data_IF_845055128504
#
_entry.id   IF_845055128504
#
_cell.length_a   1.000
_cell.length_b   1.000
_cell.length_c   1.000
_cell.angle_alpha   90.00
_cell.angle_beta   90.00
_cell.angle_gamma   90.00
#
_symmetry.space_group_name_H-M   'P 1'
#
loop_
_entity.id
_entity.type
_entity.pdbx_description
1 polymer ?
#
# COMPACT_ATOMS: atom_id res chain seq x y z
N UNK A 1 -8.12 -12.21 -15.06
CA UNK A 1 -9.13 -11.45 -13.83
C UNK A 1 -9.18 -10.35 -13.64
N UNK A 2 -10.24 -9.98 -13.76
CA UNK A 2 -11.08 -8.62 -13.70
C UNK A 2 -10.01 -7.30 -12.78
N UNK A 3 -9.58 -6.56 -13.43
CA UNK A 3 -9.11 -5.27 -13.07
C UNK A 3 -9.69 -4.77 -11.96
N UNK A 4 -9.20 -4.35 -10.61
CA UNK A 4 -10.01 -3.84 -9.68
C UNK A 4 -10.65 -2.22 -9.95
N UNK A 5 -12.03 -1.80 -10.02
CA UNK A 5 -11.94 -0.22 -10.25
C UNK A 5 -12.23 0.10 -8.27
N UNK A 6 -11.46 1.74 -8.68
CA UNK A 6 -11.85 2.20 -7.62
C UNK A 6 -12.58 3.33 -7.83
N UNK A 7 -13.75 4.22 -7.70
CA UNK A 7 -14.37 5.31 -7.58
C UNK A 7 -12.87 6.37 -7.87
N UNK A 8 -13.61 7.46 -8.67
CA UNK A 8 -12.56 8.69 -8.81
C UNK A 8 -12.31 9.29 -7.77
N UNK A 9 -13.42 9.45 -6.57
CA UNK A 9 -13.09 10.09 -5.29
C UNK A 9 -12.55 9.84 -4.17
N UNK A 10 -12.17 8.31 -4.62
CA UNK A 10 -11.15 7.75 -3.52
C UNK A 10 -9.40 7.25 -4.29
N UNK A 11 -9.57 7.79 -5.47
CA UNK A 11 -8.23 7.51 -6.16
C UNK A 11 -7.02 8.13 -5.39
N UNK A 12 -7.57 9.46 -4.80
CA UNK A 12 -6.28 10.16 -4.32
C UNK A 12 -5.57 9.54 -3.39
N UNK A 13 -6.26 8.68 -2.33
CA UNK A 13 -5.54 7.89 -0.93
C UNK A 13 -4.53 6.47 -1.73
N UNK A 14 -4.89 6.08 -2.81
CA UNK A 14 -3.97 5.24 -3.43
C UNK A 14 -2.83 5.98 -3.81
N UNK A 15 -3.19 7.41 -4.65
CA UNK A 15 -1.97 7.82 -5.51
C UNK A 15 -1.19 8.30 -4.46
N UNK A 16 -1.73 8.52 -3.08
CA UNK A 16 -0.75 9.48 -2.25
C UNK A 16 -0.40 8.26 -1.86
N UNK A 17 -0.46 7.21 -1.16
CA UNK A 17 -0.12 6.12 -0.67
C UNK A 17 1.19 5.31 -1.67
N UNK A 18 0.98 5.30 -3.04
CA UNK A 18 1.85 5.38 -3.78
C UNK A 18 3.15 6.05 -3.61
N UNK A 19 2.52 7.58 -3.70
CA UNK A 19 4.03 9.09 -3.59
C UNK A 19 4.66 8.47 -2.70
N UNK A 20 4.10 8.31 -1.40
CA UNK A 20 4.63 8.12 -0.08
C UNK A 20 5.41 6.94 -0.44
N UNK A 21 5.28 5.85 -0.85
CA UNK A 21 6.00 4.48 -1.37
C UNK A 21 7.44 5.13 -1.95
N UNK A 22 7.15 5.81 -2.85
CA UNK A 22 8.35 6.37 -4.02
C UNK A 22 9.24 7.40 -3.33
N UNK A 23 8.68 8.01 -2.10
CA UNK A 23 9.26 9.32 -1.74
C UNK A 23 10.59 8.68 -0.15
N UNK A 24 9.58 7.62 0.08
CA UNK A 24 10.26 5.99 0.81
C UNK A 24 11.55 5.85 0.61
N UNK A 25 11.22 5.54 -0.85
CA UNK A 25 12.40 4.94 -1.58
C UNK A 25 13.60 5.84 -1.79
N UNK A 26 13.07 7.07 -2.60
CA UNK A 26 14.65 8.14 -2.97
C UNK A 26 14.76 8.52 -1.40
N UNK A 27 14.61 8.29 -0.27
CA UNK A 27 14.74 9.19 1.39
C UNK A 27 16.20 7.89 1.59
N UNK A 28 15.92 6.60 1.24
CA UNK A 28 16.60 5.61 1.02
C UNK A 28 17.99 5.66 0.19
N UNK A 29 17.49 6.66 -0.70
CA UNK A 29 18.62 6.27 -2.15
C UNK A 29 18.96 5.53 -2.54
N UNK A 30 17.64 4.21 -2.99
CA UNK A 30 17.47 3.28 -3.41
C UNK A 30 17.22 3.33 -4.38
N UNK A 31 17.26 2.70 -5.75
CA UNK A 31 17.66 2.88 -7.18
C UNK A 31 16.01 2.00 -7.33
N UNK A 32 14.82 2.06 -8.26
CA UNK A 32 13.73 1.42 -8.27
C UNK A 32 14.33 -0.11 -9.00
N UNK A 33 14.71 -0.30 -9.58
CA UNK A 33 15.42 -1.37 -10.18
C UNK A 33 15.97 -2.24 -9.14
N UNK A 34 16.49 -2.26 -7.82
CA UNK A 34 17.59 -3.03 -6.60
C UNK A 34 16.14 -2.81 -6.01
N UNK A 35 15.18 -1.97 -5.92
CA UNK A 35 13.62 -2.23 -5.14
C UNK A 35 12.65 -3.53 -5.69
N UNK A 36 12.74 -3.38 -6.94
CA UNK A 36 11.65 -4.35 -7.80
C UNK A 36 12.35 -5.41 -7.66
N UNK A 37 14.06 -5.65 -7.87
CA UNK A 37 14.73 -7.19 -7.36
C UNK A 37 14.29 -7.65 -6.06
N UNK A 38 14.78 -6.83 -5.41
CA UNK A 38 14.57 -7.46 -3.67
C UNK A 38 13.09 -7.86 -3.48
N UNK A 39 12.04 -7.18 -4.01
CA UNK A 39 10.29 -7.59 -4.05
C UNK A 39 10.00 -8.86 -4.69
N UNK A 40 11.25 -9.11 -5.54
CA UNK A 40 10.49 -10.32 -7.05
C UNK A 40 9.19 -9.55 -7.58
N UNK A 41 9.65 -8.44 -7.89
CA UNK A 41 8.25 -7.77 -9.01
C UNK A 41 9.13 -7.08 -10.10
N UNK A 42 8.49 -7.00 -10.93
CA UNK A 42 9.17 -5.98 -12.59
C UNK A 42 9.42 -4.58 -12.12
N UNK A 43 10.00 -3.95 -12.83
CA UNK A 43 10.13 -2.68 -12.85
C UNK A 43 9.28 -1.50 -13.39
N UNK A 44 8.32 -2.53 -14.06
CA UNK A 44 6.77 -1.73 -14.44
C UNK A 44 5.93 -1.79 -13.10
N UNK A 45 5.89 -2.97 -12.36
CA UNK A 45 5.04 -3.09 -11.68
C UNK A 45 5.55 -2.21 -10.30
N UNK A 46 6.43 -2.41 -10.27
CA UNK A 46 6.88 -0.87 -8.78
C UNK A 46 6.61 0.23 -9.02
N UNK A 47 6.30 0.63 -10.66
CA UNK A 47 5.99 1.88 -11.26
C UNK A 47 4.37 2.02 -11.07
N UNK A 48 3.89 1.29 -11.42
CA UNK A 48 2.48 0.97 -10.93
C UNK A 48 2.21 1.21 -9.48
N UNK A 49 2.35 0.85 -8.48
CA UNK A 49 2.71 0.47 -6.86
C UNK A 49 2.91 1.98 -6.63
N UNK A 50 3.72 2.80 -7.42
CA UNK A 50 4.51 4.15 -6.79
C UNK A 50 3.62 5.21 -7.71
N UNK A 51 2.53 4.53 -8.45
CA UNK A 51 1.16 5.75 -8.84
C UNK A 51 0.02 5.37 -8.04
N UNK A 52 0.06 4.50 -7.26
CA UNK A 52 -0.78 3.41 -6.60
C UNK A 52 -1.74 2.85 -7.12
N UNK A 53 -1.90 1.96 -8.11
CA UNK A 53 -2.54 1.81 -9.00
C UNK A 53 -3.35 0.12 -8.65
N UNK A 54 -4.77 0.33 -8.49
CA UNK A 54 -5.85 -0.29 -7.62
C UNK A 54 -5.08 -1.72 -8.36
N UNK A 55 -5.04 -2.19 -9.75
CA UNK A 55 -4.92 -3.70 -9.97
C UNK A 55 -3.83 -3.84 -9.85
N UNK A 56 -2.63 -3.83 -8.90
CA UNK A 56 -1.51 -4.55 -8.22
C UNK A 56 -1.92 -5.08 -7.17
N UNK A 57 -2.12 -6.60 -7.47
CA UNK A 57 -1.92 -7.65 -5.86
C UNK A 57 -1.15 -6.67 -4.52
N UNK A 58 -2.21 -7.10 -3.95
CA UNK A 58 -1.53 -6.30 -2.67
C UNK A 58 -0.53 -6.93 -1.77
N UNK A 59 0.02 -8.20 -2.28
CA UNK A 59 1.26 -8.96 -1.87
C UNK A 59 2.27 -8.54 -2.93
N UNK A 60 2.02 -7.57 -3.47
CA UNK A 60 3.73 -7.11 -4.30
C UNK A 60 3.71 -5.57 -3.36
N UNK A 61 2.54 -5.06 -3.20
CA UNK A 61 2.47 -3.90 -2.46
C UNK A 61 3.22 -4.19 -0.98
N UNK A 62 2.83 -5.00 -0.28
CA UNK A 62 3.22 -5.64 1.05
C UNK A 62 4.97 -5.62 0.52
N UNK A 63 5.43 -6.68 -0.40
CA UNK A 63 7.05 -6.69 -0.46
C UNK A 63 7.38 -5.63 -1.07
N UNK A 64 6.90 -4.47 -1.40
CA UNK A 64 7.71 -3.49 -1.89
C UNK A 64 7.73 -3.01 -0.29
N UNK A 65 7.21 -2.39 0.49
CA UNK A 65 7.41 -2.51 1.96
C UNK A 65 8.20 -2.61 2.93
N UNK A 66 8.01 -4.30 2.64
CA UNK A 66 9.13 -4.86 3.50
C UNK A 66 10.71 -4.60 2.66
N UNK A 67 11.12 -4.15 1.77
CA UNK A 67 11.85 -3.90 1.36
C UNK A 67 12.51 -2.62 1.76
N UNK A 68 11.34 -1.37 2.00
CA UNK A 68 11.59 -0.43 2.59
C UNK A 68 11.65 -0.76 4.31
N UNK A 69 11.31 -1.58 4.97
CA UNK A 69 11.44 -1.74 6.36
C UNK A 69 10.01 -0.63 7.20
N UNK A 70 8.77 -0.62 6.31
CA UNK A 70 7.58 -0.43 6.57
C UNK A 70 6.57 -1.26 6.38
N UNK A 71 6.90 -2.43 6.54
CA UNK A 71 5.86 -3.52 6.53
C UNK A 71 4.62 -3.41 7.57
N UNK A 72 5.00 -2.96 8.50
CA UNK A 72 4.57 -2.91 9.94
C UNK A 72 3.71 -2.06 9.59
N UNK A 73 3.05 -1.09 8.52
CA UNK A 73 1.99 -0.04 8.02
C UNK A 73 1.27 -1.08 7.62
N UNK A 74 1.09 -2.13 7.19
CA UNK A 74 -0.16 -3.21 7.53
C UNK A 74 -0.87 -3.44 8.64
N UNK A 75 0.21 -3.74 9.56
CA UNK A 75 -0.95 -3.66 10.96
C UNK A 75 -1.76 -2.61 11.69
N UNK A 76 -1.47 -1.63 10.64
CA UNK A 76 -2.26 0.08 11.24
C UNK A 76 -3.54 -0.29 10.02
N UNK A 77 -3.79 -0.83 9.16
CA UNK A 77 -5.22 -0.90 8.57
C UNK A 77 -5.84 -1.55 9.12
N UNK A 78 -7.05 -0.34 9.16
CA UNK A 78 -8.22 -1.10 10.22
C UNK A 78 -8.20 -1.21 11.83
N UNK A 79 -6.99 -1.23 11.87
CA UNK A 79 -6.69 -1.06 13.13
C UNK A 79 -7.29 -0.54 14.04
N UNK A 80 -7.74 0.85 14.29
CA UNK A 80 -8.40 2.57 14.90
C UNK A 80 -9.57 2.20 14.61
N UNK A 81 -10.55 1.76 14.45
CA UNK A 81 -11.66 1.44 14.67
C UNK A 81 -12.94 2.06 15.87
N UNK A 82 -12.72 2.90 16.16
CA UNK A 82 -13.18 4.09 17.24
C UNK A 82 -14.89 3.66 17.27
N UNK A 83 -15.30 3.83 15.80
CA UNK A 83 -16.80 3.06 15.35
C UNK A 83 -17.53 2.03 15.53
N UNK A 84 -16.37 1.05 15.06
CA UNK A 84 -16.94 -0.47 15.00
C UNK A 84 -16.94 -0.58 16.60
N UNK A 85 -16.09 -0.47 17.31
CA UNK A 85 -15.97 -0.57 18.84
C UNK A 85 -17.15 -0.22 19.76
N UNK A 86 -17.41 1.05 19.01
CA UNK A 86 -18.53 1.71 19.97
C UNK A 86 -20.13 0.54 19.70
N UNK A 87 -19.97 0.01 18.43
CA UNK A 87 -20.77 -0.47 17.62
C UNK A 87 -21.21 -2.10 18.85
N UNK A 88 -19.94 -2.32 18.64
CA UNK A 88 -19.93 -3.54 19.36
C UNK A 88 -20.07 -3.40 20.85
N UNK A 89 -19.58 -2.84 21.69
CA UNK A 89 -20.02 -2.10 23.16
C UNK A 89 -21.29 -2.34 23.13
N UNK A 90 -21.94 -1.74 22.14
CA UNK A 90 -23.60 -1.43 22.21
C UNK A 90 -24.41 -2.91 22.22
N UNK A 91 -23.84 -3.65 21.52
CA UNK A 91 -24.14 -4.97 21.18
C UNK A 91 -24.05 -6.15 22.45
N UNK A 92 -22.87 -5.64 22.86
CA UNK A 92 -22.72 -6.68 24.12
C UNK A 92 -23.36 -6.08 25.70
N UNK A 93 -24.07 -5.02 25.17
CA UNK A 93 -25.10 -4.23 26.83
C UNK A 93 -26.40 -4.91 26.19
#
# INVERSE_FOLDING_TARGET
MKKQMVLPRYKDALSQMGEQIKLARKRRKLKAVQVAERADISRSTLSLIEKGEPSVAMGAYFNVLRVLGLQDDFLKLAADDTFGRKLQDLDLL
#
